data_IF_245840227861
#
_entry.id   IF_245840227861
#
_cell.length_a   1.000
_cell.length_b   1.000
_cell.length_c   1.000
_cell.angle_alpha   90.00
_cell.angle_beta   90.00
_cell.angle_gamma   90.00
#
_symmetry.space_group_name_H-M   'P 1'
#
loop_
_entity.id
_entity.type
_entity.pdbx_description
1 polymer ?
#
# COMPACT_ATOMS: atom_id res chain seq x y z
N UNK A 1 27.92 19.11 -14.03
CA UNK A 1 26.60 19.43 -14.48
C UNK A 1 26.09 20.28 -13.10
N UNK A 2 25.42 21.52 -12.93
CA UNK A 2 25.14 22.57 -12.19
C UNK A 2 23.86 21.88 -11.66
N UNK A 3 23.37 22.14 -10.46
CA UNK A 3 22.11 21.50 -9.97
C UNK A 3 21.20 22.17 -11.17
N UNK A 4 21.35 23.40 -10.93
CA UNK A 4 20.28 24.23 -11.51
C UNK A 4 19.60 23.36 -12.88
N UNK A 5 20.43 23.03 -13.90
CA UNK A 5 20.55 22.09 -14.92
C UNK A 5 19.88 20.83 -14.61
N UNK A 6 19.87 19.70 -13.66
CA UNK A 6 19.04 18.75 -13.43
C UNK A 6 18.27 19.26 -13.04
N UNK A 7 17.52 20.51 -12.08
CA UNK A 7 16.24 20.77 -11.82
C UNK A 7 15.58 20.76 -13.53
N UNK A 8 15.77 21.42 -14.16
CA UNK A 8 15.47 22.02 -15.12
C UNK A 8 14.90 21.04 -16.31
N UNK A 9 15.68 20.00 -16.18
CA UNK A 9 15.91 18.80 -16.72
C UNK A 9 14.30 17.83 -15.77
N UNK A 10 14.79 17.52 -14.81
CA UNK A 10 13.27 17.09 -13.95
C UNK A 10 12.11 17.68 -14.21
N UNK A 11 11.65 19.04 -14.58
CA UNK A 11 11.07 19.61 -14.65
C UNK A 11 10.34 19.20 -15.96
N UNK A 12 11.05 19.47 -16.75
CA UNK A 12 10.86 19.51 -18.52
C UNK A 12 10.29 17.74 -18.43
N UNK A 13 10.97 16.94 -17.88
CA UNK A 13 10.66 15.58 -18.39
C UNK A 13 8.80 15.50 -17.12
N UNK A 14 8.78 16.07 -16.11
CA UNK A 14 7.10 16.02 -15.33
C UNK A 14 6.12 16.63 -16.71
N UNK A 15 6.84 17.85 -17.19
CA UNK A 15 5.85 18.60 -18.01
C UNK A 15 5.73 17.46 -19.03
N UNK A 16 6.49 17.08 -19.53
CA UNK A 16 6.22 16.31 -20.84
C UNK A 16 5.58 14.77 -20.50
N UNK A 17 5.49 14.18 -19.24
CA UNK A 17 4.45 13.07 -18.86
C UNK A 17 3.18 13.52 -19.04
N UNK A 18 2.72 15.13 -18.12
CA UNK A 18 1.55 15.61 -18.25
C UNK A 18 0.93 16.03 -19.44
N UNK A 19 1.83 16.73 -20.54
CA UNK A 19 1.71 17.08 -21.85
C UNK A 19 1.23 15.51 -22.67
N UNK A 20 1.06 14.60 -22.54
CA UNK A 20 0.73 13.21 -23.13
C UNK A 20 -0.56 12.94 -22.73
N UNK A 21 -1.18 13.74 -21.67
CA UNK A 21 -2.43 13.67 -20.96
C UNK A 21 -2.94 11.87 -20.62
N UNK A 22 -2.26 10.89 -20.71
CA UNK A 22 -3.05 9.71 -21.08
C UNK A 22 -2.81 9.63 -19.25
N UNK A 23 -4.01 9.04 -19.42
CA UNK A 23 -4.68 8.89 -17.71
C UNK A 23 -3.58 7.89 -16.92
N UNK A 24 -3.65 6.55 -17.88
CA UNK A 24 -3.04 5.56 -17.47
C UNK A 24 -1.15 5.67 -16.92
N UNK A 25 -0.65 6.52 -17.46
CA UNK A 25 0.67 6.72 -16.98
C UNK A 25 0.74 7.53 -16.04
N UNK A 26 -0.43 8.38 -15.16
CA UNK A 26 -0.79 9.14 -14.36
C UNK A 26 -0.80 8.31 -12.95
N UNK A 27 -1.47 7.59 -13.02
CA UNK A 27 -2.15 6.49 -12.29
C UNK A 27 -0.68 5.06 -12.37
N UNK A 28 -0.28 4.88 -13.30
CA UNK A 28 1.25 4.46 -13.18
C UNK A 28 2.09 4.92 -12.29
N UNK A 29 2.35 5.73 -12.29
CA UNK A 29 3.15 7.30 -11.60
C UNK A 29 2.38 7.47 -10.00
N UNK A 30 1.14 7.58 -9.90
CA UNK A 30 0.73 7.36 -8.66
C UNK A 30 1.05 6.30 -7.71
N UNK A 31 0.93 4.90 -8.62
CA UNK A 31 0.92 3.38 -7.62
C UNK A 31 2.49 3.42 -7.59
N UNK A 32 3.77 3.79 -8.11
CA UNK A 32 5.18 3.96 -8.05
C UNK A 32 5.53 4.69 -6.92
N UNK A 33 4.30 6.26 -6.33
CA UNK A 33 5.24 6.89 -5.39
C UNK A 33 4.28 6.15 -4.21
N UNK A 34 3.05 5.43 -4.08
CA UNK A 34 2.46 4.43 -3.42
C UNK A 34 3.67 3.02 -2.76
N UNK A 35 4.10 3.01 -3.66
CA UNK A 35 4.74 1.78 -3.61
C UNK A 35 6.13 2.29 -2.89
N UNK A 36 6.84 3.58 -2.95
CA UNK A 36 7.98 3.99 -2.42
C UNK A 36 7.81 4.66 -0.96
N UNK A 37 6.15 4.94 -0.65
CA UNK A 37 5.48 5.51 0.10
C UNK A 37 5.38 4.41 1.06
N UNK A 38 4.79 3.56 0.84
CA UNK A 38 4.36 2.59 2.05
C UNK A 38 5.50 1.56 2.18
N UNK A 39 6.45 1.43 1.44
CA UNK A 39 8.01 1.28 2.12
C UNK A 39 8.88 1.83 3.07
N UNK A 40 8.60 3.34 2.70
CA UNK A 40 9.46 4.04 3.96
C UNK A 40 8.49 4.69 4.90
N UNK A 41 7.31 4.23 5.08
CA UNK A 41 6.16 4.23 6.05
C UNK A 41 6.18 2.85 7.39
N UNK A 42 6.63 1.97 6.63
CA UNK A 42 7.03 0.56 7.35
C UNK A 42 7.71 0.75 8.37
N UNK A 43 7.21 0.31 9.45
CA UNK A 43 8.01 -0.45 10.12
C UNK A 43 9.34 -1.38 10.22
N UNK A 44 9.51 -1.81 8.98
CA UNK A 44 10.86 -2.50 9.01
C UNK A 44 11.11 -1.80 7.54
N UNK A 45 10.67 -0.98 7.52
CA UNK A 45 11.62 0.46 6.42
C UNK A 45 13.04 -0.12 6.01
N UNK A 46 13.92 -0.64 6.89
CA UNK A 46 15.45 -0.53 6.71
C UNK A 46 15.02 -1.77 6.10
N UNK A 47 14.71 -3.14 5.87
CA UNK A 47 14.76 -3.94 4.88
C UNK A 47 13.88 -3.89 3.88
N UNK A 48 12.84 -2.98 3.92
CA UNK A 48 11.90 -3.19 2.69
C UNK A 48 12.21 -2.00 1.70
N UNK A 49 12.97 -0.77 2.10
CA UNK A 49 13.08 0.07 1.42
C UNK A 49 14.10 0.37 0.81
N UNK A 50 14.12 -0.83 -0.60
CA UNK A 50 15.75 -1.30 -0.97
C UNK A 50 15.01 -1.07 -2.55
N UNK A 51 15.88 -0.47 -3.52
CA UNK A 51 16.67 0.26 -3.00
C UNK A 51 16.66 1.75 -2.46
N UNK A 52 16.97 2.16 -1.75
CA UNK A 52 17.23 3.54 -1.19
C UNK A 52 18.24 4.82 -1.72
N UNK A 53 16.68 5.63 -1.87
CA UNK A 53 17.58 6.90 -2.30
C UNK A 53 18.43 7.69 -2.17
N UNK A 54 19.63 7.56 -3.25
CA UNK A 54 20.94 8.04 -2.65
C UNK A 54 21.16 9.36 -2.37
N UNK A 55 20.41 10.60 -2.49
CA UNK A 55 20.21 11.42 -2.19
C UNK A 55 19.77 11.78 -1.20
N UNK A 56 19.02 10.66 -0.36
CA UNK A 56 18.67 10.70 1.19
C UNK A 56 19.78 10.15 2.15
N UNK A 57 21.04 10.11 1.40
CA UNK A 57 22.32 9.49 2.25
C UNK A 57 22.68 10.51 2.90
N UNK A 58 23.47 10.97 4.17
CA UNK A 58 24.06 11.37 4.65
C UNK A 58 25.41 11.67 4.25
N UNK A 59 25.71 12.87 3.80
CA UNK A 59 27.08 13.07 3.04
C UNK A 59 28.65 12.72 3.67
N UNK A 60 28.45 12.79 5.20
CA UNK A 60 29.37 12.70 6.11
C UNK A 60 29.91 11.14 6.79
N UNK A 61 28.30 10.86 6.55
CA UNK A 61 28.73 9.13 7.29
C UNK A 61 27.74 8.08 5.97
N UNK A 62 26.95 8.73 5.07
CA UNK A 62 26.69 7.23 4.49
C UNK A 62 25.37 6.72 4.92
N UNK A 63 24.98 7.79 6.27
CA UNK A 63 23.58 6.91 6.82
C UNK A 63 22.43 7.54 6.13
N UNK A 64 21.34 6.12 6.63
CA UNK A 64 20.16 7.00 5.36
C UNK A 64 19.15 7.73 6.50
N UNK A 65 19.10 8.54 5.73
CA UNK A 65 17.82 9.98 6.59
C UNK A 65 16.66 9.44 5.96
N UNK A 66 16.08 8.25 6.45
CA UNK A 66 14.48 7.55 6.57
C UNK A 66 13.29 9.24 6.78
N UNK A 67 13.70 9.67 7.84
CA UNK A 67 12.94 10.82 8.21
C UNK A 67 12.55 11.98 7.13
N UNK A 68 13.50 12.51 6.58
CA UNK A 68 14.32 13.16 5.29
C UNK A 68 13.26 12.79 4.20
N UNK A 69 13.45 11.45 3.59
CA UNK A 69 12.95 11.20 2.40
C UNK A 69 11.10 10.89 3.11
N UNK A 70 10.92 10.87 3.99
CA UNK A 70 9.54 10.43 4.16
C UNK A 70 8.42 11.94 4.11
N UNK A 71 9.41 12.62 4.73
CA UNK A 71 8.96 14.13 5.01
C UNK A 71 8.58 14.28 3.54
N UNK A 72 9.79 14.47 2.39
CA UNK A 72 9.46 14.68 0.92
C UNK A 72 8.44 14.01 0.11
N UNK A 73 8.50 12.81 0.44
CA UNK A 73 7.45 11.98 0.14
C UNK A 73 5.75 12.46 0.54
N UNK A 74 5.72 12.24 1.79
CA UNK A 74 4.57 12.87 2.22
C UNK A 74 4.08 14.24 2.27
N UNK A 75 5.31 15.31 1.82
CA UNK A 75 4.75 16.27 1.27
C UNK A 75 4.84 16.48 -0.16
N UNK A 76 4.47 15.53 -0.82
CA UNK A 76 4.11 15.76 -2.39
C UNK A 76 2.45 16.12 -2.42
N UNK A 77 2.30 17.16 -3.54
CA UNK A 77 0.92 17.44 -3.73
C UNK A 77 0.37 16.19 -4.61
N UNK A 78 -0.83 15.69 -4.77
CA UNK A 78 -1.49 15.09 -5.86
C UNK A 78 -1.00 14.83 -7.17
N UNK A 79 -0.57 13.60 -8.37
CA UNK A 79 0.46 13.93 -9.10
C UNK A 79 -0.29 14.75 -9.84
N UNK A 80 -1.98 14.62 -10.28
CA UNK A 80 -2.72 15.79 -11.00
C UNK A 80 -2.47 17.18 -10.61
N UNK A 81 -1.73 17.96 -9.87
CA UNK A 81 -1.64 18.97 -9.64
C UNK A 81 0.04 19.52 -9.83
N UNK A 82 0.90 18.18 -10.33
CA UNK A 82 2.22 18.73 -10.53
C UNK A 82 2.25 19.53 -11.80
N UNK A 83 1.64 19.94 -12.66
CA UNK A 83 1.87 20.09 -14.07
C UNK A 83 2.09 21.56 -13.72
N UNK A 84 1.32 22.57 -12.45
CA UNK A 84 1.52 23.64 -12.23
C UNK A 84 2.05 23.85 -10.93
N UNK A 85 2.72 22.70 -10.39
CA UNK A 85 3.54 22.91 -9.09
C UNK A 85 4.95 22.53 -9.35
N UNK A 86 5.08 21.72 -10.00
CA UNK A 86 5.94 21.16 -9.96
C UNK A 86 7.88 22.55 -9.83
N UNK A 87 7.35 23.67 -10.32
CA UNK A 87 8.49 24.45 -10.27
C UNK A 87 8.76 25.12 -8.71
N UNK A 88 7.84 25.23 -7.88
CA UNK A 88 7.70 25.08 -6.46
C UNK A 88 8.18 24.45 -5.48
N UNK A 89 8.32 22.95 -6.66
CA UNK A 89 8.99 22.14 -5.07
C UNK A 89 10.25 22.47 -4.66
N UNK A 90 10.41 22.21 -3.46
CA UNK A 90 11.70 22.01 -2.72
C UNK A 90 12.44 20.89 -3.55
N UNK A 91 14.36 21.37 -2.86
CA UNK A 91 14.93 20.43 -3.31
C UNK A 91 14.75 18.82 -3.36
N UNK A 92 14.48 18.66 -2.02
CA UNK A 92 13.93 17.17 -1.58
C UNK A 92 12.94 16.37 -2.39
N UNK A 93 11.93 17.43 -2.78
CA UNK A 93 10.68 17.04 -3.47
C UNK A 93 11.31 16.63 -4.64
N UNK A 94 12.33 17.56 -5.66
CA UNK A 94 12.85 17.58 -6.99
C UNK A 94 13.39 16.21 -6.70
N UNK A 95 14.28 15.83 -5.70
CA UNK A 95 15.27 14.66 -5.52
C UNK A 95 14.25 13.28 -5.40
N UNK A 96 13.29 13.34 -4.87
CA UNK A 96 12.48 12.09 -4.81
C UNK A 96 11.53 11.78 -6.22
N UNK A 97 11.16 12.63 -6.58
CA UNK A 97 10.50 12.82 -8.17
C UNK A 97 12.02 12.35 -8.82
N UNK A 98 12.40 12.88 -8.89
CA UNK A 98 13.92 12.16 -9.76
C UNK A 98 14.17 10.79 -9.46
N UNK A 99 14.41 10.65 -8.08
CA UNK A 99 14.49 9.07 -7.76
C UNK A 99 13.44 8.06 -8.52
N UNK A 100 12.01 8.26 -8.13
CA UNK A 100 10.97 7.52 -8.68
C UNK A 100 10.72 7.49 -10.57
N UNK A 101 11.46 8.86 -11.19
CA UNK A 101 11.19 8.92 -12.25
C UNK A 101 12.27 8.00 -12.93
N UNK A 102 13.89 7.77 -12.56
CA UNK A 102 14.65 7.43 -13.35
C UNK A 102 15.52 6.12 -12.82
N UNK A 103 14.92 5.99 -11.27
CA UNK A 103 15.66 4.79 -10.99
C UNK A 103 14.84 3.83 -10.87
N UNK A 104 14.85 3.21 -11.90
CA UNK A 104 13.66 1.91 -12.04
C UNK A 104 14.24 0.63 -12.69
N UNK A 105 14.23 -0.12 -12.17
CA UNK A 105 14.19 -1.51 -12.94
C UNK A 105 13.30 -2.38 -13.52
N UNK A 106 12.08 -1.99 -13.83
CA UNK A 106 10.96 -2.31 -13.76
C UNK A 106 10.17 -0.63 -14.88
N UNK A 107 8.93 -1.31 -15.57
CA UNK A 107 8.03 -0.61 -16.61
C UNK A 107 6.98 -1.13 -15.90
N UNK A 108 5.83 -0.06 -14.95
CA UNK A 108 4.24 -0.36 -15.01
C UNK A 108 3.68 0.58 -16.14
N UNK A 109 2.91 -0.22 -16.93
CA UNK A 109 1.63 0.32 -17.01
C UNK A 109 0.18 -0.68 -16.85
N UNK A 110 -0.51 1.03 -16.62
CA UNK A 110 -1.21 0.12 -16.22
C UNK A 110 -2.72 -0.47 -17.77
N UNK A 111 -3.32 -1.53 -16.74
CA UNK A 111 -4.28 -2.50 -18.17
C UNK A 111 -5.69 -2.00 -17.45
N UNK A 112 -6.31 -2.12 -18.91
CA UNK A 112 -8.60 -1.48 -18.49
C UNK A 112 -8.44 -2.69 -18.56
N UNK A 113 -8.16 -3.88 -19.20
CA UNK A 113 -8.71 -5.16 -18.79
C UNK A 113 -7.71 -5.88 -19.03
N UNK A 114 -7.68 -7.15 -17.87
CA UNK A 114 -7.19 -8.45 -18.07
C UNK A 114 -8.08 -9.31 -17.89
N UNK A 115 -7.86 -10.48 -18.63
CA UNK A 115 -8.95 -11.13 -19.34
C UNK A 115 -8.98 -12.13 -18.30
N UNK A 116 -9.86 -12.24 -17.11
CA UNK A 116 -9.73 -13.00 -15.76
C UNK A 116 -10.21 -15.18 -15.89
N UNK A 117 -10.43 -14.72 -17.21
CA UNK A 117 -11.15 -16.52 -17.56
C UNK A 117 -9.45 -16.72 -18.38
N UNK A 118 -8.58 -16.00 -19.05
CA UNK A 118 -7.55 -16.38 -19.32
C UNK A 118 -6.82 -16.82 -18.32
N UNK A 119 -6.87 -15.41 -17.16
CA UNK A 119 -5.63 -16.08 -15.71
C UNK A 119 -5.80 -17.21 -15.22
N UNK A 120 -7.50 -17.44 -15.40
CA UNK A 120 -8.03 -18.50 -14.41
C UNK A 120 -7.89 -20.20 -15.26
N UNK A 121 -7.71 -20.03 -16.45
CA UNK A 121 -7.29 -21.14 -17.38
C UNK A 121 -5.81 -21.50 -17.24
N UNK A 122 -5.20 -20.53 -17.11
CA UNK A 122 -3.78 -20.58 -16.91
C UNK A 122 -3.37 -20.88 -15.53
N UNK A 123 -3.61 -20.55 -14.67
CA UNK A 123 -3.23 -20.75 -13.31
C UNK A 123 -4.22 -22.26 -13.23
N UNK A 124 -5.16 -22.87 -13.72
CA UNK A 124 -5.74 -23.94 -13.52
C UNK A 124 -6.77 -24.00 -12.28
N UNK A 125 -7.31 -22.85 -12.74
CA UNK A 125 -8.43 -22.57 -11.33
C UNK A 125 -9.75 -21.93 -12.32
N UNK A 126 -10.54 -23.00 -11.19
CA UNK A 126 -12.19 -22.98 -11.93
C UNK A 126 -12.68 -21.67 -11.29
N UNK A 127 -12.61 -21.72 -9.82
CA UNK A 127 -13.45 -20.64 -9.34
C UNK A 127 -13.04 -19.31 -9.83
N UNK A 128 -14.23 -18.31 -9.49
CA UNK A 128 -14.31 -16.81 -9.18
C UNK A 128 -13.67 -16.33 -8.14
N UNK A 129 -12.57 -15.04 -8.41
CA UNK A 129 -12.42 -14.64 -7.34
C UNK A 129 -12.66 -12.92 -7.33
N UNK A 130 -12.06 -12.11 -6.27
CA UNK A 130 -12.43 -10.16 -6.29
C UNK A 130 -12.03 -9.90 -7.84
N UNK A 131 -12.83 -8.82 -8.07
CA UNK A 131 -12.02 -7.95 -8.79
C UNK A 131 -11.50 -6.57 -8.61
N UNK A 132 -10.10 -7.08 -9.51
CA UNK A 132 -9.08 -5.95 -8.38
C UNK A 132 -9.57 -4.37 -8.85
N UNK A 133 -9.65 -3.74 -8.28
CA UNK A 133 -9.81 -2.03 -8.48
C UNK A 133 -9.23 -1.84 -9.90
N UNK A 134 -7.55 -2.11 -9.70
CA UNK A 134 -6.78 -1.68 -11.18
C UNK A 134 -5.56 -2.77 -11.10
N UNK A 135 -5.01 -2.86 -12.41
CA UNK A 135 -4.59 -3.71 -12.49
C UNK A 135 -3.26 -2.99 -13.42
N UNK A 136 -1.95 -3.17 -13.18
CA UNK A 136 -0.51 -3.04 -13.81
C UNK A 136 0.14 -4.00 -14.08
N UNK A 137 0.38 -3.80 -15.48
CA UNK A 137 1.55 -5.11 -16.05
C UNK A 137 2.81 -4.72 -15.86
N UNK A 138 3.57 -5.11 -15.18
CA UNK A 138 4.80 -5.43 -15.07
C UNK A 138 6.10 -5.67 -16.04
N UNK A 139 6.80 -4.35 -16.73
CA UNK A 139 7.36 -4.33 -18.14
C UNK A 139 8.71 -4.73 -17.53
N UNK A 140 9.93 -5.46 -18.24
CA UNK A 140 11.00 -5.70 -17.74
C UNK A 140 11.94 -5.12 -18.94
N UNK A 141 13.23 -4.60 -18.65
CA UNK A 141 14.20 -4.38 -19.65
C UNK A 141 13.93 -5.88 -20.73
N UNK A 142 14.44 -5.53 -21.76
CA UNK A 142 15.10 -6.35 -22.70
C UNK A 142 15.67 -7.63 -22.35
N UNK A 143 16.66 -7.14 -22.10
CA UNK A 143 18.25 -8.02 -21.34
C UNK A 143 17.54 -9.05 -20.06
N UNK A 144 16.53 -8.45 -19.16
CA UNK A 144 15.79 -9.33 -18.17
C UNK A 144 15.13 -10.79 -19.20
N UNK A 145 14.42 -10.19 -19.83
CA UNK A 145 13.17 -10.60 -20.76
C UNK A 145 14.06 -11.73 -21.34
N UNK A 146 15.07 -11.57 -22.16
CA UNK A 146 16.20 -12.13 -22.96
C UNK A 146 16.86 -13.80 -22.16
N UNK A 147 17.09 -13.06 -20.65
CA UNK A 147 17.69 -13.77 -19.41
C UNK A 147 16.25 -14.73 -19.20
N UNK A 148 15.40 -14.46 -19.02
CA UNK A 148 14.23 -15.42 -18.29
C UNK A 148 13.87 -16.22 -19.67
N UNK A 149 13.73 -15.78 -21.12
CA UNK A 149 13.48 -16.78 -22.17
C UNK A 149 14.21 -17.64 -22.19
N UNK A 150 15.67 -17.11 -22.62
CA UNK A 150 16.73 -18.27 -22.37
C UNK A 150 16.63 -19.30 -21.52
N UNK A 151 16.41 -19.09 -19.75
CA UNK A 151 16.50 -20.17 -19.09
C UNK A 151 14.64 -21.23 -19.13
N UNK A 152 13.64 -20.53 -19.75
CA UNK A 152 12.57 -21.33 -20.44
C UNK A 152 13.20 -22.31 -21.12
N UNK A 153 14.02 -21.50 -22.81
CA UNK A 153 14.21 -22.56 -23.46
C UNK A 153 15.06 -24.14 -23.23
N UNK A 154 16.53 -23.20 -22.09
CA UNK A 154 17.10 -24.15 -21.55
C UNK A 154 16.65 -25.28 -20.72
N UNK A 155 15.32 -24.81 -20.38
CA UNK A 155 14.20 -25.73 -19.63
C UNK A 155 13.95 -27.09 -20.02
N UNK A 156 13.26 -26.29 -21.52
CA UNK A 156 12.50 -27.28 -22.44
C UNK A 156 13.35 -28.23 -22.66
N UNK A 157 14.70 -27.59 -23.20
CA UNK A 157 15.42 -28.53 -23.91
C UNK A 157 16.38 -30.30 -22.81
N UNK A 158 16.46 -29.46 -21.87
CA UNK A 158 16.90 -30.21 -20.72
C UNK A 158 15.89 -31.11 -20.04
N UNK A 159 14.52 -30.88 -20.05
CA UNK A 159 13.54 -31.49 -19.82
C UNK A 159 13.00 -32.41 -20.95
N UNK A 160 13.35 -32.42 -22.44
CA UNK A 160 12.54 -32.36 -23.54
C UNK A 160 11.00 -32.71 -23.74
N UNK A 161 10.78 -31.21 -23.06
CA UNK A 161 9.29 -30.82 -23.13
C UNK A 161 8.95 -30.25 -24.52
N UNK A 162 7.47 -31.09 -24.71
CA UNK A 162 6.95 -30.76 -25.88
C UNK A 162 6.07 -29.69 -26.24
N UNK A 163 6.41 -28.56 -24.90
CA UNK A 163 5.04 -27.80 -24.48
C UNK A 163 6.05 -26.64 -23.79
N UNK A 164 4.38 -26.04 -23.17
CA UNK A 164 4.92 -24.90 -22.18
C UNK A 164 5.29 -25.54 -21.27
N UNK A 165 6.46 -24.60 -20.50
CA UNK A 165 7.09 -25.03 -19.35
C UNK A 165 6.82 -24.28 -18.26
N UNK A 166 6.27 -23.19 -18.54
CA UNK A 166 5.61 -21.93 -17.72
C UNK A 166 4.33 -22.56 -16.64
N UNK A 167 4.09 -22.21 -15.57
CA UNK A 167 2.75 -21.99 -14.97
C UNK A 167 2.45 -20.58 -14.27
N UNK A 168 1.17 -20.28 -14.38
CA UNK A 168 0.61 -18.59 -13.98
C UNK A 168 0.37 -19.24 -12.36
N UNK A 169 0.67 -18.55 -11.24
CA UNK A 169 0.33 -18.50 -9.83
C UNK A 169 0.26 -17.16 -9.47
N UNK A 170 -0.11 -17.34 -7.73
CA UNK A 170 -0.42 -15.93 -7.14
C UNK A 170 0.42 -15.96 -5.99
N UNK A 171 0.88 -14.65 -5.73
CA UNK A 171 1.73 -14.19 -4.61
C UNK A 171 1.51 -12.60 -3.85
N UNK A 172 0.51 -13.81 -2.51
CA UNK A 172 0.11 -12.48 -1.64
C UNK A 172 1.11 -12.13 -0.44
N UNK A 173 1.04 -10.31 -0.87
CA UNK A 173 1.85 -9.88 -0.14
C UNK A 173 1.55 -8.12 0.46
N UNK A 174 2.11 -7.69 1.16
CA UNK A 174 1.89 -6.47 1.52
C UNK A 174 2.41 -5.57 0.53
N UNK A 175 1.88 -4.29 1.05
CA UNK A 175 2.22 -3.04 -0.21
C UNK A 175 3.52 -2.54 0.45
N UNK A 176 4.11 -2.70 1.39
CA UNK A 176 5.64 -2.27 1.89
C UNK A 176 6.37 -3.11 1.33
N UNK A 177 6.02 -4.10 1.01
CA UNK A 177 7.08 -5.18 0.40
C UNK A 177 7.17 -5.18 -1.05
N UNK A 178 5.82 -4.27 -2.05
CA UNK A 178 6.28 -4.53 -3.43
C UNK A 178 7.23 -3.51 -3.80
N UNK A 179 7.66 -2.13 -3.13
CA UNK A 179 9.07 -2.00 -3.91
C UNK A 179 10.14 -3.00 -3.57
N UNK A 180 10.41 -3.67 -2.73
CA UNK A 180 11.45 -4.19 -3.37
C UNK A 180 11.67 -5.56 -4.11
N UNK A 181 10.13 -6.40 -3.80
CA UNK A 181 9.97 -6.88 -5.13
C UNK A 181 10.01 -7.03 -5.80
N UNK A 182 9.45 -5.52 -6.74
CA UNK A 182 9.30 -5.24 -8.04
C UNK A 182 11.19 -4.67 -8.80
N UNK A 183 11.53 -4.35 -7.69
CA UNK A 183 13.28 -3.88 -8.01
C UNK A 183 13.95 -4.57 -8.30
N UNK A 184 14.15 -5.91 -7.00
CA UNK A 184 14.89 -6.98 -6.68
C UNK A 184 14.47 -8.66 -7.67
N UNK A 185 13.07 -8.62 -7.20
CA UNK A 185 12.10 -9.65 -7.85
C UNK A 185 11.45 -10.54 -6.34
N UNK A 186 11.26 -11.26 -6.55
CA UNK A 186 10.94 -12.50 -5.55
C UNK A 186 11.95 -13.38 -4.67
N UNK A 187 12.58 -12.49 -3.55
CA UNK A 187 14.01 -13.21 -2.93
C UNK A 187 13.01 -14.14 -1.96
N UNK A 188 13.87 -15.42 -2.28
CA UNK A 188 13.49 -16.86 -1.48
C UNK A 188 13.95 -17.03 -0.41
N UNK A 189 15.58 -15.91 0.01
CA UNK A 189 15.78 -16.21 1.64
C UNK A 189 14.90 -15.14 2.04
N UNK A 190 14.58 -13.73 1.86
CA UNK A 190 13.78 -13.25 2.45
C UNK A 190 12.44 -13.62 3.28
N UNK A 191 11.92 -15.04 2.63
CA UNK A 191 10.94 -15.34 2.93
C UNK A 191 11.16 -16.18 4.50
N UNK A 192 9.87 -15.84 5.18
CA UNK A 192 10.19 -16.73 6.57
C UNK A 192 10.12 -18.14 5.98
N UNK A 193 10.53 -18.86 6.84
CA UNK A 193 11.07 -20.39 6.85
C UNK A 193 9.36 -20.65 7.00
N UNK A 194 8.29 -21.37 6.25
CA UNK A 194 7.42 -21.84 6.39
C UNK A 194 7.26 -23.11 6.20
N UNK A 195 5.95 -23.90 6.44
CA UNK A 195 5.49 -25.04 6.84
C UNK A 195 6.16 -25.86 5.98
N UNK A 196 6.91 -25.91 4.32
CA UNK A 196 6.85 -26.50 3.60
C UNK A 196 8.02 -26.51 3.13
N UNK A 197 9.14 -25.73 3.64
CA UNK A 197 10.54 -25.65 2.78
C UNK A 197 10.98 -23.85 3.16
N UNK A 198 12.04 -23.99 2.21
CA UNK A 198 12.64 -22.65 2.12
C UNK A 198 12.06 -22.15 0.38
N UNK A 199 11.92 -21.25 0.63
CA UNK A 199 11.49 -20.52 -0.61
C UNK A 199 10.19 -19.21 -1.18
N UNK A 200 9.75 -19.39 -2.23
CA UNK A 200 8.72 -18.56 -3.03
C UNK A 200 7.48 -19.32 -2.60
N UNK A 201 6.68 -19.13 -1.62
CA UNK A 201 5.08 -19.56 -2.02
C UNK A 201 4.58 -19.08 -2.51
N UNK A 202 3.91 -19.66 -3.90
CA UNK A 202 2.67 -19.09 -4.56
C UNK A 202 1.62 -19.93 -4.50
N UNK A 203 0.73 -19.58 -5.54
CA UNK A 203 -0.84 -20.63 -4.98
C UNK A 203 -1.16 -20.71 -6.68
N UNK A 204 -2.00 -21.77 -6.77
CA UNK A 204 -2.73 -21.49 -8.22
C UNK A 204 -4.42 -20.82 -7.66
N UNK A 205 -4.15 -20.68 -6.63
CA UNK A 205 -5.89 -20.23 -6.14
C UNK A 205 -5.40 -18.82 -5.56
N UNK A 206 -5.98 -17.97 -6.10
CA UNK A 206 -6.09 -16.41 -6.02
C UNK A 206 -6.62 -16.05 -4.47
N UNK A 207 -7.66 -16.83 -4.17
CA UNK A 207 -8.38 -16.77 -2.62
C UNK A 207 -7.03 -17.20 -1.51
N UNK A 208 -6.20 -18.12 -1.59
CA UNK A 208 -5.64 -18.41 -0.82
C UNK A 208 -4.61 -17.36 -0.65
N UNK A 209 -4.17 -17.18 -1.67
CA UNK A 209 -2.84 -15.88 -1.94
C UNK A 209 -3.65 -14.85 -0.66
N UNK A 210 -4.66 -14.10 -1.34
CA UNK A 210 -5.05 -13.02 -1.08
C UNK A 210 -5.48 -13.06 0.55
N UNK A 211 -5.31 -14.18 1.45
CA UNK A 211 -4.77 -14.40 2.69
C UNK A 211 -3.33 -13.58 3.17
N UNK A 212 -2.69 -13.36 2.58
CA UNK A 212 -1.49 -12.98 2.90
C UNK A 212 -1.53 -11.02 2.21
N UNK A 213 -2.57 -10.85 1.71
CA UNK A 213 -2.48 -9.55 0.86
C UNK A 213 -3.33 -8.44 2.00
N UNK A 214 -2.98 -8.22 3.40
CA UNK A 214 -3.92 -7.56 4.37
C UNK A 214 -3.73 -5.56 3.79
N UNK A 215 -4.88 -5.37 3.93
CA UNK A 215 -4.95 -3.70 3.11
C UNK A 215 -4.53 -2.92 3.71
N UNK A 216 -3.56 -1.86 3.96
CA UNK A 216 -2.71 -0.84 4.96
C UNK A 216 -2.87 0.46 3.96
N UNK A 217 -2.50 1.19 4.84
CA UNK A 217 -2.55 2.85 4.44
C UNK A 217 -1.75 3.05 3.35
N UNK A 218 -2.02 3.86 2.41
CA UNK A 218 -0.86 4.71 1.48
C UNK A 218 -0.67 5.61 1.72
N UNK A 219 -0.16 6.15 0.58
CA UNK A 219 0.05 7.74 0.16
C UNK A 219 -1.50 8.42 0.23
N UNK A 220 -1.61 9.47 1.45
CA UNK A 220 -2.79 10.66 1.57
C UNK A 220 -3.29 11.19 0.17
N UNK A 221 -2.29 11.41 -0.82
CA UNK A 221 -2.88 11.96 -1.89
C UNK A 221 -2.87 11.07 -3.09
N UNK A 222 -2.59 10.19 -3.38
CA UNK A 222 -3.15 9.23 -3.84
C UNK A 222 -4.29 9.10 -4.30
N UNK A 223 -4.21 9.28 -6.10
CA UNK A 223 -5.25 9.14 -6.88
C UNK A 223 -6.23 8.02 -7.02
N UNK A 224 -5.41 6.97 -6.69
CA UNK A 224 -5.44 5.07 -6.60
C UNK A 224 -6.41 5.00 -5.50
N UNK A 225 -6.07 5.62 -4.17
CA UNK A 225 -6.86 5.68 -2.89
C UNK A 225 -6.02 5.37 -1.92
N UNK A 226 -6.62 5.90 -0.79
CA UNK A 226 -5.62 5.89 0.72
C UNK A 226 -5.77 4.92 1.22
N UNK A 227 -6.22 3.76 0.86
CA UNK A 227 -6.27 2.06 1.89
C UNK A 227 -6.34 1.18 0.22
N UNK A 228 -5.17 0.49 0.52
CA UNK A 228 -5.11 -0.89 -0.83
C UNK A 228 -4.40 -1.70 -0.46
N UNK A 229 -4.84 -3.49 -0.71
CA UNK A 229 -4.00 -4.08 -0.61
C UNK A 229 -4.06 -4.44 -2.34
N UNK A 230 -2.75 -6.01 -2.21
CA UNK A 230 -2.22 -5.90 -3.33
C UNK A 230 -2.16 -7.73 -3.68
N UNK A 231 -2.40 -8.28 -4.77
CA UNK A 231 -2.37 -9.41 -5.19
C UNK A 231 -0.98 -9.49 -6.19
N UNK A 232 -0.14 -10.54 -6.18
CA UNK A 232 0.95 -10.62 -7.29
C UNK A 232 0.15 -11.56 -8.52
N UNK A 233 0.13 -11.61 -9.65
CA UNK A 233 0.61 -12.50 -10.50
C UNK A 233 1.46 -12.40 -11.29
N UNK A 234 2.22 -13.88 -10.88
CA UNK A 234 3.85 -14.57 -11.24
C UNK A 234 3.49 -15.81 -11.94
N UNK A 235 4.65 -15.36 -13.20
CA UNK A 235 5.23 -16.46 -14.25
C UNK A 235 6.15 -17.53 -13.40
N UNK A 236 5.83 -18.70 -13.19
CA UNK A 236 7.48 -19.21 -12.81
C UNK A 236 7.55 -20.64 -14.15
N UNK A 237 8.63 -20.89 -14.03
CA UNK A 237 9.28 -21.64 -14.68
C UNK A 237 9.24 -22.99 -14.07
N UNK A 238 8.78 -24.17 -14.32
CA UNK A 238 8.50 -25.53 -13.87
C UNK A 238 9.79 -26.34 -14.16
N UNK A 239 11.00 -26.35 -13.05
CA UNK A 239 11.74 -26.70 -13.31
C UNK A 239 11.82 -27.80 -11.70
N UNK A 240 12.07 -29.17 -11.91
CA UNK A 240 11.40 -29.77 -10.95
C UNK A 240 12.94 -29.71 -9.65
N UNK A 241 14.03 -29.34 -10.18
CA UNK A 241 15.13 -29.17 -8.95
C UNK A 241 14.83 -27.92 -7.99
N UNK A 242 14.45 -26.86 -8.98
CA UNK A 242 14.09 -25.05 -8.47
C UNK A 242 13.04 -24.73 -8.26
N UNK A 243 11.70 -25.68 -8.63
CA UNK A 243 10.36 -25.26 -8.05
C UNK A 243 9.68 -26.81 -7.07
N UNK A 244 9.20 -26.58 -6.40
CA UNK A 244 8.46 -27.63 -5.56
C UNK A 244 6.95 -27.31 -5.31
N UNK A 245 6.29 -28.65 -6.88
CA UNK A 245 4.67 -28.60 -6.41
C UNK A 245 4.68 -29.15 -5.48
N UNK A 246 3.24 -28.81 -4.69
CA UNK A 246 3.03 -29.98 -3.11
C UNK A 246 1.93 -29.56 -3.14
N UNK A 247 1.27 -31.22 -3.38
CA UNK A 247 -0.12 -30.85 -3.14
C UNK A 247 -0.81 -31.82 -1.87
N UNK A 248 -1.50 -30.89 -1.22
CA UNK A 248 -2.16 -31.59 0.18
C UNK A 248 -2.57 -31.97 0.24
N UNK A 249 -2.07 -33.52 0.61
CA UNK A 249 -3.55 -34.50 0.02
C UNK A 249 -4.71 -34.73 1.64
N UNK A 250 -4.45 -34.19 2.53
CA UNK A 250 -4.63 -33.88 3.95
C UNK A 250 -5.94 -32.82 4.17
N UNK A 251 -6.14 -31.71 3.03
CA UNK A 251 -6.85 -30.55 2.43
C UNK A 251 -8.19 -30.94 2.63
N UNK A 252 -8.79 -32.17 2.30
CA UNK A 252 -9.93 -32.72 2.89
C UNK A 252 -10.22 -33.05 4.39
N UNK A 253 -9.45 -33.58 5.05
CA UNK A 253 -9.60 -34.17 5.88
C UNK A 253 -8.60 -33.58 7.56
N UNK A 254 -9.73 -32.20 8.00
CA UNK A 254 -9.36 -31.53 9.08
C UNK A 254 -10.06 -30.76 9.48
N UNK A 255 -11.60 -31.24 9.93
CA UNK A 255 -12.77 -30.15 10.82
C UNK A 255 -12.95 -30.78 11.71
N UNK A 256 -11.94 -30.85 12.75
CA UNK A 256 -11.65 -31.63 14.27
C UNK A 256 -11.03 -30.89 15.14
N UNK A 257 -10.71 -29.43 14.57
CA UNK A 257 -9.74 -28.56 15.95
C UNK A 257 -9.48 -27.28 15.84
N UNK A 258 -10.90 -26.29 15.47
CA UNK A 258 -11.31 -25.26 15.28
C UNK A 258 -10.29 -24.03 15.41
N UNK A 259 -9.31 -24.49 15.12
CA UNK A 259 -7.90 -23.47 14.40
C UNK A 259 -7.79 -23.92 13.17
N UNK A 260 -8.65 -24.14 11.74
CA UNK A 260 -8.09 -24.28 10.45
C UNK A 260 -7.01 -23.38 10.05
N UNK A 261 -6.09 -23.64 9.79
CA UNK A 261 -5.13 -23.10 9.17
C UNK A 261 -5.77 -23.28 7.60
N UNK A 262 -5.70 -22.63 6.81
CA UNK A 262 -6.01 -22.89 5.52
C UNK A 262 -4.95 -22.95 4.38
N UNK A 263 -4.96 -24.99 4.61
CA UNK A 263 -3.68 -25.03 3.89
C UNK A 263 -3.65 -25.47 2.24
N UNK A 264 -3.55 -24.62 1.67
CA UNK A 264 -3.94 -24.84 -0.26
C UNK A 264 -3.95 -26.60 -0.86
N UNK A 265 -4.62 -26.42 -0.96
CA UNK A 265 -4.38 -27.98 -1.77
C UNK A 265 -3.42 -28.18 -2.64
N UNK A 266 -3.21 -27.39 -3.42
CA UNK A 266 -1.84 -27.16 -4.50
C UNK A 266 -0.85 -25.62 -4.14
N UNK A 267 0.22 -25.82 -3.77
CA UNK A 267 1.28 -25.30 -3.46
C UNK A 267 2.28 -24.93 -4.30
N UNK A 268 3.55 -24.35 -4.81
CA UNK A 268 4.15 -24.27 -5.46
C UNK A 268 5.04 -23.23 -4.46
N UNK A 269 6.63 -23.76 -3.98
CA UNK A 269 7.79 -23.65 -3.45
C UNK A 269 9.02 -23.20 -4.69
N UNK A 270 9.10 -21.86 -4.94
CA UNK A 270 9.79 -21.68 -6.00
C UNK A 270 11.82 -21.28 -5.21
N UNK A 271 12.82 -22.30 -5.42
CA UNK A 271 13.85 -22.21 -4.31
C UNK A 271 15.00 -21.28 -5.16
N UNK A 272 14.51 -21.05 -6.67
CA UNK A 272 15.70 -20.25 -6.97
C UNK A 272 14.62 -18.97 -7.82
N UNK A 273 14.99 -17.92 -7.67
CA UNK A 273 14.37 -16.76 -8.01
C UNK A 273 14.61 -16.08 -9.30
N UNK A 274 15.37 -17.13 -10.12
CA UNK A 274 15.60 -16.85 -11.63
C UNK A 274 14.38 -17.57 -12.12
N UNK A 275 13.61 -18.59 -11.89
CA UNK A 275 12.28 -19.32 -11.78
C UNK A 275 10.97 -18.85 -11.90
N UNK A 276 11.46 -17.38 -11.06
CA UNK A 276 9.98 -16.61 -10.89
C UNK A 276 9.88 -14.98 -11.12
N UNK A 277 9.01 -14.46 -11.99
CA UNK A 277 8.83 -12.87 -12.26
C UNK A 277 7.29 -12.63 -12.05
N UNK A 278 6.98 -11.40 -11.60
CA UNK A 278 5.73 -11.11 -11.30
C UNK A 278 5.64 -10.64 -12.81
N UNK A 279 4.58 -10.53 -13.42
CA UNK A 279 4.06 -10.39 -14.58
C UNK A 279 2.51 -9.63 -14.35
N UNK A 280 1.56 -9.29 -13.19
CA UNK A 280 0.87 -8.54 -12.73
C UNK A 280 0.28 -8.07 -11.41
N UNK A 281 0.49 -6.77 -11.09
CA UNK A 281 0.10 -6.20 -9.82
C UNK A 281 -1.92 -5.93 -9.84
N UNK A 282 -2.15 -6.87 -9.05
CA UNK A 282 -3.97 -6.64 -8.66
C UNK A 282 -3.92 -5.63 -7.49
N UNK A 283 -4.30 -4.75 -7.89
CA UNK A 283 -4.60 -3.81 -6.60
C UNK A 283 -6.05 -3.49 -6.34
N UNK A 284 -6.60 -4.09 -4.77
CA UNK A 284 -8.31 -3.84 -4.33
C UNK A 284 -7.60 -2.67 -3.80
N UNK A 285 -8.22 -1.25 -3.98
CA UNK A 285 -8.29 0.15 -3.55
C UNK A 285 -9.66 -0.14 -2.73
N UNK A 286 -10.07 0.43 -1.45
CA UNK A 286 -11.19 1.15 -1.02
C UNK A 286 -11.39 2.11 -1.60
N UNK A 287 -12.62 2.03 -2.25
CA UNK A 287 -13.36 3.46 -3.06
C UNK A 287 -12.99 4.45 -1.84
N UNK A 288 -12.67 5.54 -2.34
CA UNK A 288 -12.57 6.62 -1.97
C UNK A 288 -13.90 6.95 -1.77
N UNK A 289 -14.60 7.18 -0.76
CA UNK A 289 -15.75 8.09 -0.41
C UNK A 289 -15.49 9.46 -0.97
N UNK A 290 -15.43 9.70 -1.71
CA UNK A 290 -15.46 11.58 -2.16
C UNK A 290 -14.48 12.23 -1.33
N UNK A 291 -13.49 12.39 -1.09
CA UNK A 291 -13.20 13.44 -0.41
C UNK A 291 -14.28 14.00 0.36
N UNK A 292 -14.84 13.85 1.67
CA UNK A 292 -15.34 15.27 1.82
C UNK A 292 -14.02 16.41 2.52
N UNK A 293 -14.14 17.50 1.56
CA UNK A 293 -14.07 18.61 2.00
C UNK A 293 -12.54 19.02 2.95
N UNK A 294 -11.63 19.28 3.06
CA UNK A 294 -10.53 19.28 4.04
C UNK A 294 -10.73 20.13 5.31
N UNK A 295 -11.76 19.39 6.30
CA UNK A 295 -11.69 20.41 7.61
C UNK A 295 -10.29 19.67 8.23
N UNK A 296 -9.71 20.93 8.32
CA UNK A 296 -8.37 20.80 9.40
C UNK A 296 -8.49 20.50 10.80
N UNK A 297 -10.02 20.38 11.06
CA UNK A 297 -10.65 19.97 12.70
C UNK A 297 -10.30 18.05 12.29
N UNK A 298 -11.44 18.07 10.99
CA UNK A 298 -11.04 16.41 11.10
C UNK A 298 -10.07 15.72 11.40
N UNK A 299 -8.98 16.16 10.08
CA UNK A 299 -7.69 15.75 9.80
C UNK A 299 -7.21 16.10 11.80
N UNK A 300 -7.13 16.69 12.11
CA UNK A 300 -6.35 16.81 13.74
C UNK A 300 -6.86 15.80 14.67
N UNK A 301 -8.38 15.89 14.72
CA UNK A 301 -9.03 14.79 15.40
C UNK A 301 -8.74 13.39 15.23
N UNK A 302 -8.30 13.23 13.74
CA UNK A 302 -8.19 11.79 13.29
C UNK A 302 -6.32 11.71 13.92
N UNK A 303 -5.55 12.36 13.44
CA UNK A 303 -4.18 12.12 14.03
C UNK A 303 -4.31 12.27 15.24
N UNK A 304 -4.79 12.95 16.39
CA UNK A 304 -4.86 12.64 17.73
C UNK A 304 -5.63 12.35 18.35
N UNK A 305 -6.38 10.74 18.12
CA UNK A 305 -7.08 10.58 18.98
C UNK A 305 -6.74 9.99 19.80
N UNK A 306 -5.87 9.64 20.70
CA UNK A 306 -5.64 8.92 21.64
C UNK A 306 -4.88 10.19 22.31
N UNK A 307 -4.42 11.20 22.36
CA UNK A 307 -3.92 12.59 22.92
C UNK A 307 -5.99 13.02 23.49
N UNK A 308 -6.78 13.03 22.43
CA UNK A 308 -8.24 13.64 22.41
C UNK A 308 -8.95 12.84 23.73
N UNK A 309 -8.48 11.09 23.37
CA UNK A 309 -9.26 10.15 24.52
C UNK A 309 -8.62 11.05 25.95
N UNK A 310 -7.44 10.55 25.88
CA UNK A 310 -6.91 11.12 27.43
C UNK A 310 -7.10 12.81 28.15
N UNK A 311 -7.29 13.86 27.25
CA UNK A 311 -8.09 14.80 27.24
C UNK A 311 -9.09 15.08 27.64
N UNK A 312 -10.21 13.75 26.83
CA UNK A 312 -11.70 13.80 27.33
C UNK A 312 -11.76 12.80 28.63
N UNK A 313 -10.88 11.98 28.96
CA UNK A 313 -11.07 11.56 30.31
C UNK A 313 -10.37 12.21 31.41
N UNK A 314 -9.65 13.29 30.98
CA UNK A 314 -9.05 14.53 32.16
C UNK A 314 -10.11 15.24 32.56
N UNK A 315 -10.87 15.29 31.52
CA UNK A 315 -12.28 16.30 31.77
C UNK A 315 -13.38 15.85 32.19
N UNK A 316 -13.14 14.79 32.41
CA UNK A 316 -14.80 13.99 32.54
C UNK A 316 -14.06 13.21 34.48
N UNK A 317 -12.84 13.23 34.54
CA UNK A 317 -12.56 13.49 36.07
C UNK A 317 -12.75 14.73 36.97
N UNK A 318 -11.95 15.78 36.20
CA UNK A 318 -12.99 17.22 36.81
C UNK A 318 -14.10 17.45 36.62
N UNK A 319 -14.65 16.95 35.73
CA UNK A 319 -16.54 16.99 35.88
C UNK A 319 -16.98 16.40 37.49
N UNK A 320 -16.59 15.17 37.63
CA UNK A 320 -16.91 14.20 38.57
C UNK A 320 -16.85 15.21 39.88
N UNK A 321 -15.14 15.39 39.80
CA UNK A 321 -14.98 16.08 41.16
C UNK A 321 -15.72 17.29 41.28
N UNK A 322 -15.68 18.21 40.02
CA UNK A 322 -17.00 19.40 40.43
C UNK A 322 -18.36 19.37 40.71
N UNK A 323 -18.39 18.07 40.63
CA UNK A 323 -20.08 17.39 40.92
C UNK A 323 -20.39 17.09 42.23
N UNK A 324 -18.98 16.47 42.47
CA UNK A 324 -18.76 15.70 44.10
C UNK A 324 -18.44 17.02 44.97
N UNK A 325 -18.19 18.20 44.21
CA UNK A 325 -17.95 19.28 45.55
C UNK A 325 -18.92 19.90 45.99
N UNK A 326 -19.11 19.88 47.46
CA UNK A 326 -19.94 20.74 48.65
C UNK A 326 -20.19 22.18 47.76
N UNK A 327 -19.16 23.10 47.36
CA UNK A 327 -18.86 24.55 46.98
C UNK A 327 -19.62 24.47 46.00
N UNK A 328 -19.31 23.62 44.74
CA UNK A 328 -20.19 23.72 43.51
C UNK A 328 -21.54 23.64 43.79
N UNK A 329 -21.73 22.20 43.94
CA UNK A 329 -23.56 22.25 44.48
C UNK A 329 -24.33 23.14 45.32
N UNK A 330 -23.64 24.10 46.12
CA UNK A 330 -24.00 25.31 46.35
C UNK A 330 -24.08 26.45 45.47
N UNK A 331 -23.21 26.41 44.73
CA UNK A 331 -22.87 27.48 43.95
C UNK A 331 -24.34 27.01 42.80
N UNK A 332 -24.64 26.04 42.36
CA UNK A 332 -25.73 26.03 41.40
C UNK A 332 -26.91 26.02 42.07
N UNK A 333 -27.05 25.18 43.35
CA UNK A 333 -28.32 25.62 43.88
C UNK A 333 -28.56 27.13 43.92
N UNK A 334 -27.56 28.26 44.37
CA UNK A 334 -27.89 29.53 44.28
C UNK A 334 -28.03 29.82 42.96
N UNK A 335 -27.09 29.50 41.77
CA UNK A 335 -28.09 29.79 40.16
C UNK A 335 -29.19 29.03 40.07
N UNK A 336 -29.13 28.23 40.54
CA UNK A 336 -30.98 27.63 40.09
C UNK A 336 -32.17 28.64 40.67
N UNK A 337 -31.61 28.89 42.02
CA UNK A 337 -32.71 29.68 43.01
C UNK A 337 -32.65 30.98 42.25
N UNK A 338 -31.89 31.34 41.59
CA UNK A 338 -31.77 32.65 41.23
C UNK A 338 -32.96 32.56 39.69
N UNK A 339 -32.21 31.92 39.05
CA UNK A 339 -32.88 31.41 37.83
C UNK A 339 -34.60 31.27 37.45
N UNK A 340 -35.02 30.31 38.86
CA UNK A 340 -36.10 30.05 39.03
C UNK A 340 -36.68 31.53 39.99
N UNK A 341 -36.47 32.59 40.56
CA UNK A 341 -37.06 33.53 41.44
C UNK A 341 -37.33 34.34 39.81
N UNK A 342 -36.32 34.66 38.56
CA UNK A 342 -36.55 35.22 37.90
C UNK A 342 -37.74 34.97 36.95
N UNK A 343 -37.74 33.83 36.95
CA UNK A 343 -39.04 32.92 36.20
C UNK A 343 -40.30 33.62 36.81
N UNK A 344 -40.02 33.65 38.35
CA UNK A 344 -41.22 34.19 38.68
C UNK A 344 -41.60 35.34 39.03
N UNK A 345 -40.95 35.71 38.89
CA UNK A 345 -40.89 37.22 39.12
C UNK A 345 -41.60 38.22 37.94
N UNK A 346 -41.34 37.75 36.74
CA UNK A 346 -42.30 37.99 35.43
C UNK A 346 -43.95 37.38 35.80
N UNK A 347 -43.84 36.54 36.37
CA UNK A 347 -45.63 36.10 36.59
C UNK A 347 -46.37 37.49 37.33
N UNK A 348 -45.66 37.98 38.10
CA UNK A 348 -46.23 38.98 39.21
C UNK A 348 -46.70 40.24 39.09
N UNK A 349 -46.96 40.64 37.47
CA UNK A 349 -47.25 42.01 37.22
C UNK A 349 -48.10 41.81 36.31
N UNK A 350 -49.17 41.16 36.42
CA UNK A 350 -50.35 41.23 35.42
C UNK A 350 -51.34 42.89 36.27
N UNK A 351 -51.46 43.95 35.83
CA UNK A 351 -52.41 44.75 35.91
C UNK A 351 -53.82 44.53 36.73
N UNK A 352 -54.36 45.02 37.71
CA UNK A 352 -55.56 44.86 38.08
C UNK A 352 -56.31 46.22 36.95
N UNK A 353 -56.98 45.61 36.02
CA UNK A 353 -57.98 46.30 35.84
C UNK A 353 -59.41 45.62 35.93
N UNK A 354 -60.34 47.45 36.64
CA UNK A 354 -61.41 47.00 37.14
C UNK A 354 -62.52 45.88 37.12
#
# INVERSE_FOLDING_TARGET
MSLGNKRQEIEDHVLKIFSSKNTSDLLALDFEINLLVCSAQSYKHESVLKPFPSTFLSDSTNTKNYDQLLNALLSLPPVLEWENKIKKFNDDQIAVVNWILKHKNFFISQCNSLNKEKLKEAAKYSNDFSSPSHIFEVKYSEEKNRKFDLLKQNTIDELKLNGSCTSICFHGTRMDNLYPILHMGLLSHLNKNSLFGEGTYLSQEPSMSLHYSPSCKTWSNSLIGHRMSCLLVCETINHPQHVKIGVNENAKVEEKSGKAKNIPEKYLIVKNNEYVRVRYVLLYAEKSKTIKRNNRIVKFINENKFLLLLVSYSILLVFIGLLNSRTFNKYIKLSYKRFYNYLLGDAATSPSYE
#
